data_IF_737991580448
#
_entry.id   IF_737991580448
#
_cell.length_a   1.000
_cell.length_b   1.000
_cell.length_c   1.000
_cell.angle_alpha   90.00
_cell.angle_beta   90.00
_cell.angle_gamma   90.00
#
_symmetry.space_group_name_H-M   'P 1'
#
loop_
_entity.id
_entity.type
_entity.pdbx_description
1 polymer ?
#
# COMPACT_ATOMS: atom_id res chain seq x y z
N UNK A 1 -6.91 35.15 -19.17
CA UNK A 1 -7.42 34.38 -17.74
C UNK A 1 -7.27 33.30 -17.62
N UNK A 2 -7.36 32.09 -18.48
CA UNK A 2 -7.98 30.81 -18.68
C UNK A 2 -6.25 29.45 -18.80
N UNK A 3 -5.17 30.58 -18.62
CA UNK A 3 -4.11 29.35 -18.15
C UNK A 3 -3.78 29.59 -16.67
N UNK A 4 -4.10 30.72 -15.78
CA UNK A 4 -3.84 30.57 -14.34
C UNK A 4 -4.94 29.27 -13.67
N UNK A 5 -6.10 29.11 -14.19
CA UNK A 5 -7.10 28.24 -14.00
C UNK A 5 -7.03 26.78 -14.09
N UNK A 6 -6.36 26.75 -15.24
CA UNK A 6 -5.44 25.49 -15.50
C UNK A 6 -4.53 24.86 -14.62
N UNK A 7 -3.56 25.82 -14.70
CA UNK A 7 -2.09 25.38 -13.87
C UNK A 7 -2.64 24.99 -12.27
N UNK A 8 -3.45 25.75 -12.12
CA UNK A 8 -4.33 25.38 -10.18
C UNK A 8 -4.70 24.43 -10.32
N UNK A 9 -5.37 23.78 -11.27
CA UNK A 9 -6.13 22.13 -11.39
C UNK A 9 -5.25 21.25 -11.51
N UNK A 10 -3.85 21.85 -12.07
CA UNK A 10 -3.25 20.88 -12.55
C UNK A 10 -2.59 20.62 -10.91
N UNK A 11 -2.07 21.88 -10.74
CA UNK A 11 -1.65 21.64 -9.24
C UNK A 11 -2.44 20.71 -8.38
N UNK A 12 -3.64 21.02 -8.00
CA UNK A 12 -4.49 20.68 -7.07
C UNK A 12 -4.39 18.93 -7.19
N UNK A 13 -4.49 18.15 -8.57
CA UNK A 13 -4.45 17.05 -8.89
C UNK A 13 -2.88 16.18 -8.37
N UNK A 14 -1.73 16.89 -8.73
CA UNK A 14 -0.77 16.22 -8.04
C UNK A 14 -0.46 16.69 -6.63
N UNK A 15 -0.93 17.45 -6.20
CA UNK A 15 -0.70 17.53 -4.93
C UNK A 15 -1.60 16.01 -3.95
N UNK A 16 -2.80 15.73 -4.84
CA UNK A 16 -3.84 14.91 -4.22
C UNK A 16 -3.32 13.82 -4.63
N UNK A 17 -2.68 13.38 -5.80
CA UNK A 17 -2.05 12.42 -5.79
C UNK A 17 -0.51 11.76 -5.38
N UNK A 18 -0.14 13.25 -5.21
CA UNK A 18 1.22 12.89 -4.43
C UNK A 18 1.12 12.43 -2.71
N UNK A 19 -0.14 13.10 -1.89
CA UNK A 19 -0.48 12.72 -1.02
C UNK A 19 -1.07 11.20 -0.79
N UNK A 20 -1.72 10.49 -2.20
CA UNK A 20 -2.62 9.07 -2.16
C UNK A 20 -1.03 8.25 -2.43
N UNK A 21 0.06 8.95 -2.56
CA UNK A 21 1.02 7.92 -3.43
C UNK A 21 1.84 7.60 -1.71
N UNK A 22 1.58 8.87 -0.66
CA UNK A 22 2.42 8.34 0.43
C UNK A 22 1.90 7.59 1.55
N UNK A 23 0.48 7.76 1.10
CA UNK A 23 -0.38 6.80 2.23
C UNK A 23 -0.40 5.83 1.49
N UNK A 24 0.02 5.19 0.40
CA UNK A 24 0.03 4.19 -0.28
C UNK A 24 1.49 3.33 0.04
N UNK A 25 2.47 4.24 0.08
CA UNK A 25 3.50 3.48 0.96
C UNK A 25 3.75 3.22 1.48
N UNK A 26 3.43 3.74 2.99
CA UNK A 26 3.32 3.78 3.96
C UNK A 26 2.28 2.68 4.25
N UNK A 27 1.35 2.60 3.87
CA UNK A 27 0.44 1.17 4.07
C UNK A 27 1.30 -0.33 3.47
N UNK A 28 1.93 -0.01 2.52
CA UNK A 28 3.05 -1.30 1.42
C UNK A 28 3.58 -1.59 2.23
N UNK A 29 4.60 -0.85 2.82
CA UNK A 29 5.76 -0.42 3.61
C UNK A 29 5.32 -1.57 5.12
N UNK A 30 4.26 -1.44 5.84
CA UNK A 30 4.02 -1.92 7.03
C UNK A 30 3.44 -3.26 6.63
N UNK A 31 2.35 -3.45 5.53
CA UNK A 31 2.22 -5.08 5.01
C UNK A 31 3.09 -6.06 4.51
N UNK A 32 4.75 -5.12 3.93
CA UNK A 32 5.75 -5.94 3.98
C UNK A 32 6.35 -6.55 5.31
N UNK A 33 6.70 -5.77 6.27
CA UNK A 33 7.06 -6.11 7.43
C UNK A 33 6.03 -6.79 8.47
N UNK A 34 4.95 -6.44 8.72
CA UNK A 34 3.89 -7.36 8.79
C UNK A 34 3.81 -8.75 8.14
N UNK A 35 3.73 -9.59 7.00
CA UNK A 35 3.87 -10.44 6.29
C UNK A 35 5.17 -11.39 6.83
N UNK A 36 6.64 -10.35 6.81
CA UNK A 36 7.73 -10.98 7.41
C UNK A 36 7.08 -11.61 8.73
N UNK A 37 6.62 -11.18 9.56
CA UNK A 37 6.71 -11.64 10.69
C UNK A 37 5.83 -12.38 10.86
N UNK A 38 4.68 -12.88 10.26
CA UNK A 38 4.18 -13.94 9.60
C UNK A 38 4.82 -14.95 9.60
N UNK A 39 5.47 -14.70 8.70
CA UNK A 39 6.49 -16.24 8.20
C UNK A 39 7.19 -16.32 9.48
N UNK A 40 7.80 -15.65 10.36
CA UNK A 40 8.55 -15.48 11.82
C UNK A 40 7.62 -16.72 12.21
N UNK A 41 6.41 -16.01 12.34
CA UNK A 41 5.86 -16.66 13.57
C UNK A 41 5.08 -18.40 13.23
N UNK A 42 4.76 -18.63 11.88
CA UNK A 42 4.94 -19.72 10.88
C UNK A 42 5.78 -20.21 11.04
N UNK A 43 7.17 -19.54 10.85
CA UNK A 43 8.68 -20.65 11.61
C UNK A 43 8.62 -21.21 12.87
N UNK A 44 7.87 -20.82 13.70
CA UNK A 44 7.84 -20.90 15.21
C UNK A 44 7.00 -21.69 15.82
N UNK A 45 6.01 -22.31 14.49
CA UNK A 45 4.39 -23.03 14.90
C UNK A 45 3.72 -22.18 15.53
N UNK A 46 3.76 -20.57 15.99
CA UNK A 46 3.00 -19.90 16.19
C UNK A 46 1.74 -19.64 15.64
N UNK A 47 0.90 -20.61 15.32
CA UNK A 47 -0.42 -19.95 14.03
C UNK A 47 -1.01 -19.23 14.64
N UNK A 48 -1.32 -19.01 15.74
CA UNK A 48 -2.39 -17.87 16.12
C UNK A 48 -2.01 -16.75 15.71
N UNK A 49 -0.64 -16.28 15.85
CA UNK A 49 0.10 -15.06 15.62
C UNK A 49 0.43 -14.92 14.24
N UNK A 50 0.91 -16.10 13.58
CA UNK A 50 0.78 -15.77 12.04
C UNK A 50 -0.70 -15.52 11.18
N UNK A 51 -2.03 -16.22 12.02
CA UNK A 51 -3.51 -15.66 11.21
C UNK A 51 -3.36 -14.07 11.27
N UNK A 52 -3.19 -13.57 12.74
CA UNK A 52 -3.54 -12.06 13.46
C UNK A 52 -2.84 -10.94 12.33
N UNK A 53 -1.54 -11.72 12.24
CA UNK A 53 -0.37 -10.78 11.50
C UNK A 53 -1.06 -11.02 9.91
N UNK A 54 -1.41 -12.03 9.43
CA UNK A 54 -1.57 -12.19 8.11
C UNK A 54 -3.09 -11.38 7.47
N UNK A 55 -4.03 -11.13 8.87
CA UNK A 55 -5.19 -10.39 8.72
C UNK A 55 -4.83 -9.20 8.55
N UNK A 56 -3.89 -8.76 10.10
CA UNK A 56 -3.42 -7.25 9.48
C UNK A 56 -2.60 -6.83 8.35
N UNK A 57 -1.96 -7.18 7.80
CA UNK A 57 -1.31 -7.27 5.97
C UNK A 57 -2.10 -6.98 5.16
N UNK A 58 -3.04 -8.29 5.37
CA UNK A 58 -4.70 -8.42 4.17
C UNK A 58 -4.91 -6.95 4.07
N UNK A 59 -5.33 -6.27 5.24
CA UNK A 59 -6.44 -4.69 5.51
C UNK A 59 -4.96 -3.51 4.79
N UNK A 60 -3.80 -3.80 5.23
CA UNK A 60 -3.33 -2.97 4.56
C UNK A 60 -3.01 -3.11 3.29
N UNK A 61 -3.26 -4.06 2.58
CA UNK A 61 -3.07 -3.97 0.99
C UNK A 61 -3.84 -4.05 0.69
N UNK A 62 -5.22 -4.17 1.22
CA UNK A 62 -6.81 -3.93 0.49
C UNK A 62 -7.08 -2.58 0.74
N UNK A 63 -6.26 -1.48 1.47
CA UNK A 63 -5.90 0.09 2.10
C UNK A 63 -4.74 0.39 0.96
N UNK A 64 -3.76 0.07 0.87
CA UNK A 64 -3.14 0.09 -0.44
C UNK A 64 -4.02 0.25 -1.43
N UNK A 65 -4.25 -0.93 -2.35
CA UNK A 65 -5.30 -1.11 -3.21
C UNK A 65 -6.32 -0.03 -3.23
N UNK A 66 -7.11 0.26 -2.64
CA UNK A 66 -7.90 1.30 -2.53
C UNK A 66 -7.60 2.69 -3.11
N UNK A 67 -6.33 2.84 -2.97
CA UNK A 67 -5.81 4.63 -3.35
C UNK A 67 -4.96 4.46 -4.63
N UNK A 68 -4.82 3.07 -5.50
CA UNK A 68 -4.82 2.20 -6.39
C UNK A 68 -6.22 3.02 -7.50
N UNK A 69 -6.88 2.34 -6.56
CA UNK A 69 -8.75 2.35 -7.76
C UNK A 69 -8.70 3.96 -7.76
N UNK A 70 -8.23 4.56 -7.03
CA UNK A 70 -8.37 5.68 -7.23
C UNK A 70 -7.49 7.06 -8.14
N UNK A 71 -6.28 6.05 -8.16
CA UNK A 71 -5.27 7.64 -8.81
C UNK A 71 -4.77 5.48 -9.17
N UNK A 72 -5.02 4.84 -10.52
CA UNK A 72 -4.31 4.15 -11.47
C UNK A 72 -2.82 3.99 -11.82
N UNK A 73 -2.16 5.53 -11.87
CA UNK A 73 -1.12 5.88 -12.02
C UNK A 73 -0.29 5.20 -11.06
N UNK A 74 -0.45 5.10 -9.54
CA UNK A 74 -0.12 4.81 -8.56
C UNK A 74 -0.09 2.60 -8.51
N UNK A 75 -0.53 1.83 -9.04
CA UNK A 75 -0.68 0.80 -9.34
C UNK A 75 0.70 -0.17 -9.90
N UNK A 76 1.40 0.89 -10.70
CA UNK A 76 2.97 0.42 -11.28
C UNK A 76 3.89 0.59 -10.08
N UNK A 77 3.58 1.36 -8.90
CA UNK A 77 4.52 1.59 -7.89
C UNK A 77 4.91 0.23 -7.61
N UNK A 78 6.57 0.17 -7.45
CA UNK A 78 7.37 -0.67 -6.74
C UNK A 78 6.67 -1.38 -5.32
N UNK A 79 6.51 -0.55 -3.99
CA UNK A 79 6.54 -0.54 -2.99
C UNK A 79 4.87 -1.34 -3.20
N UNK A 80 3.72 -0.89 -3.82
CA UNK A 80 2.57 -1.56 -4.04
C UNK A 80 2.86 -3.24 -4.74
N UNK A 81 3.60 -3.55 -5.39
CA UNK A 81 4.13 -5.06 -5.94
C UNK A 81 4.69 -5.49 -4.78
N UNK A 82 5.49 -5.10 -3.80
CA UNK A 82 6.89 -5.81 -3.32
C UNK A 82 5.67 -6.03 -2.25
N UNK A 83 4.73 -5.45 -1.53
CA UNK A 83 3.33 -5.72 -0.65
C UNK A 83 2.54 -6.80 -0.58
N UNK A 84 2.46 -7.18 -1.98
CA UNK A 84 1.04 -8.10 -2.90
C UNK A 84 2.55 -9.61 -2.90
N UNK A 85 3.95 -9.46 -3.11
CA UNK A 85 4.50 -10.91 -3.01
C UNK A 85 5.09 -11.28 -1.72
N UNK A 86 5.25 -10.54 -0.94
CA UNK A 86 5.54 -10.57 0.33
C UNK A 86 4.66 -11.47 1.32
N UNK A 87 3.07 -10.98 1.14
CA UNK A 87 2.31 -11.29 1.53
C UNK A 87 1.39 -12.53 0.66
N UNK A 88 2.24 -12.82 -0.58
CA UNK A 88 1.27 -14.08 -1.31
C UNK A 88 2.55 -15.23 -0.79
N UNK A 89 3.76 -14.90 -0.27
CA UNK A 89 4.88 -15.62 0.32
C UNK A 89 4.65 -15.65 1.47
N UNK A 90 3.36 -15.49 2.67
CA UNK A 90 3.76 -15.29 3.90
C UNK A 90 2.36 -16.43 4.32
#
# INVERSE_FOLDING_TARGET
MKNISYLLAVKKGYLAATQSRRHMFHACNDATAIAKRAIFALHRDNLTEAEQLLDEARKLIAKAGAETKKHPELRGQGPYKAAQEEFAEA
#
